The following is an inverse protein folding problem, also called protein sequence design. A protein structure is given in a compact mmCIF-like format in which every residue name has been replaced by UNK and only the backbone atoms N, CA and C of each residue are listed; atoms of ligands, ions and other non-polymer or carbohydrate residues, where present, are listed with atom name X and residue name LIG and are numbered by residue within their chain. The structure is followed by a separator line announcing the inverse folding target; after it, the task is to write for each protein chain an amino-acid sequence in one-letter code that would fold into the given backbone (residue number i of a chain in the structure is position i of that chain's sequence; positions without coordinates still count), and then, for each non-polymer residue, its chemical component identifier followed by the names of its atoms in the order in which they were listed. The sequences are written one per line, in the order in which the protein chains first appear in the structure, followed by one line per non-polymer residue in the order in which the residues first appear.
data_IF_994921769674
#
_entry.id   IF_994921769674
#
_cell.length_a   1.000
_cell.length_b   1.000
_cell.length_c   1.000
_cell.angle_alpha   90.00
_cell.angle_beta   90.00
_cell.angle_gamma   90.00
#
_symmetry.space_group_name_H-M   'P 1'
#
loop_
_entity.id
_entity.type
_entity.pdbx_description
1 polymer ?
#
# COMPACT_ATOMS: atom_id res chain seq x y z
N UNK A 1 -7.34 5.60 -22.76
CA UNK A 1 -6.21 4.26 -22.13
C UNK A 1 -6.05 3.80 -20.76
N UNK A 2 -6.04 2.51 -20.62
CA UNK A 2 -5.75 2.00 -19.39
C UNK A 2 -4.84 2.60 -18.18
N UNK A 3 -3.86 3.58 -18.76
CA UNK A 3 -2.53 3.41 -17.90
C UNK A 3 -3.13 5.30 -17.64
N UNK A 4 -3.98 5.64 -17.74
CA UNK A 4 -4.42 6.85 -17.57
C UNK A 4 -5.73 6.76 -16.32
N UNK A 5 -6.02 8.12 -15.25
CA UNK A 5 -6.85 7.68 -14.74
C UNK A 5 -8.40 8.49 -15.82
N UNK A 6 -9.59 8.32 -14.85
CA UNK A 6 -10.57 8.96 -15.23
C UNK A 6 -10.76 9.90 -14.26
N UNK A 7 -9.80 10.57 -14.54
CA UNK A 7 -9.69 12.48 -14.01
C UNK A 7 -10.15 13.81 -14.98
N UNK A 8 -10.86 14.61 -14.82
CA UNK A 8 -10.84 15.76 -15.45
C UNK A 8 -9.34 16.20 -15.13
N UNK A 9 -8.30 15.97 -14.45
CA UNK A 9 -7.45 16.31 -14.60
C UNK A 9 -6.04 15.76 -15.02
N UNK A 10 -6.30 14.70 -15.71
CA UNK A 10 -5.61 13.31 -16.18
C UNK A 10 -5.15 14.01 -17.46
N UNK A 11 -3.86 13.92 -18.22
CA UNK A 11 -3.65 14.42 -19.54
C UNK A 11 -3.89 13.38 -20.62
N UNK A 12 -4.71 12.11 -20.05
CA UNK A 12 -5.43 11.56 -21.28
C UNK A 12 -6.51 11.32 -20.57
N UNK A 13 -7.63 11.03 -21.35
CA UNK A 13 -8.93 10.21 -21.26
C UNK A 13 -8.72 8.59 -21.12
N UNK A 14 -8.59 7.98 -19.55
CA UNK A 14 -8.57 6.36 -19.61
C UNK A 14 -9.59 5.85 -18.62
N UNK A 15 -9.54 4.92 -18.65
CA UNK A 15 -10.26 3.98 -18.13
C UNK A 15 -8.91 2.87 -17.02
N UNK A 16 -8.32 3.87 -16.05
CA UNK A 16 -7.35 2.86 -14.66
C UNK A 16 -8.50 2.83 -13.80
N UNK A 17 -8.55 1.89 -13.32
CA UNK A 17 -9.97 1.66 -12.02
C UNK A 17 -9.39 2.05 -11.13
N UNK A 18 -10.18 3.29 -10.07
CA UNK A 18 -9.90 3.60 -9.25
C UNK A 18 -9.85 2.94 -8.05
N UNK A 19 -9.91 1.70 -8.23
CA UNK A 19 -9.29 0.69 -7.00
C UNK A 19 -9.29 -0.49 -7.28
N UNK A 20 -8.13 -1.46 -6.89
CA UNK A 20 -7.79 -2.82 -7.34
C UNK A 20 -7.91 -3.72 -6.05
N UNK A 21 -8.05 -4.62 -6.57
CA UNK A 21 -8.45 -5.95 -5.06
C UNK A 21 -6.94 -7.04 -5.05
N UNK A 22 -6.86 -6.85 -4.20
CA UNK A 22 -5.28 -7.99 -3.45
C UNK A 22 -6.00 -9.13 -3.34
N UNK A 23 -5.21 -10.33 -3.52
CA UNK A 23 -5.53 -11.36 -3.52
C UNK A 23 -5.90 -11.99 -1.98
N UNK A 24 -5.97 -11.16 -0.83
CA UNK A 24 -6.65 -11.15 0.32
C UNK A 24 -7.87 -10.92 0.63
N UNK A 25 -8.52 -9.94 -0.41
CA UNK A 25 -9.75 -9.25 -0.85
C UNK A 25 -10.12 -7.82 -0.39
N UNK A 26 -8.18 -7.18 0.11
CA UNK A 26 -8.10 -5.83 0.45
C UNK A 26 -7.86 -5.12 -0.60
N UNK A 27 -9.34 -4.43 -0.68
CA UNK A 27 -9.32 -2.90 -1.50
C UNK A 27 -7.74 -1.47 -1.86
N UNK A 28 -7.59 -1.91 -2.74
CA UNK A 28 -6.38 -0.64 -2.55
C UNK A 28 -6.62 0.72 -3.43
N UNK A 29 -6.63 2.12 -3.39
CA UNK A 29 -6.81 2.79 -4.45
C UNK A 29 -5.91 3.30 -5.46
N UNK A 30 -6.11 3.41 -6.59
CA UNK A 30 -4.85 4.20 -7.26
C UNK A 30 -4.07 4.86 -6.98
N UNK A 31 -2.76 5.17 -6.77
CA UNK A 31 -1.99 6.25 -6.76
C UNK A 31 -2.45 7.40 -7.74
N UNK A 32 -1.92 8.88 -6.55
CA UNK A 32 -2.61 10.23 -7.24
C UNK A 32 -1.48 10.87 -8.06
N UNK A 33 -2.41 11.65 -9.35
CA UNK A 33 -1.29 12.54 -10.02
C UNK A 33 -0.87 13.99 -8.86
N UNK A 34 0.21 14.44 -9.31
CA UNK A 34 0.49 15.63 -8.80
C UNK A 34 -0.34 16.56 -8.57
N UNK A 35 -1.44 17.04 -9.55
CA UNK A 35 -2.33 17.77 -9.86
C UNK A 35 -3.58 17.50 -9.37
N UNK A 36 -3.66 15.79 -8.52
CA UNK A 36 -5.01 15.70 -7.36
C UNK A 36 -4.69 16.23 -6.23
N UNK A 37 -3.28 16.76 -5.58
CA UNK A 37 -2.96 16.74 -4.10
C UNK A 37 -3.60 18.57 -3.84
N UNK A 38 -3.90 18.32 -2.85
CA UNK A 38 -4.38 19.70 -2.30
C UNK A 38 -3.68 20.55 -2.24
N UNK A 39 -2.34 20.35 -1.75
CA UNK A 39 -1.31 20.99 -2.39
C UNK A 39 0.11 20.54 -2.76
N UNK A 40 0.63 21.45 -3.96
CA UNK A 40 1.45 20.89 -5.04
C UNK A 40 2.77 21.72 -4.51
N UNK A 41 3.01 22.56 -3.46
CA UNK A 41 4.35 23.56 -3.26
C UNK A 41 5.38 22.17 -2.55
N UNK A 42 6.58 22.17 -2.93
CA UNK A 42 7.29 21.62 -2.26
C UNK A 42 7.39 19.53 -3.02
N UNK A 43 6.08 19.42 -3.23
CA UNK A 43 6.18 17.98 -3.51
C UNK A 43 6.44 17.67 -4.81
N UNK A 44 7.46 16.52 -5.05
CA UNK A 44 7.55 15.87 -5.85
C UNK A 44 6.67 14.68 -6.80
N UNK A 45 7.44 13.83 -8.16
CA UNK A 45 6.62 13.54 -8.56
C UNK A 45 7.52 12.62 -9.42
N UNK A 46 7.12 11.64 -9.95
CA UNK A 46 7.35 10.72 -11.40
C UNK A 46 6.52 10.47 -12.73
N UNK A 47 7.25 10.16 -13.45
CA UNK A 47 6.90 10.99 -14.73
C UNK A 47 6.95 9.46 -15.44
N UNK A 48 5.50 9.05 -15.55
CA UNK A 48 5.25 7.54 -16.49
C UNK A 48 4.24 7.59 -17.21
N UNK A 49 3.77 6.92 -18.25
CA UNK A 49 3.03 7.09 -19.15
C UNK A 49 2.28 7.80 -19.52
N UNK A 50 3.13 9.46 -19.73
CA UNK A 50 2.26 10.60 -19.63
C UNK A 50 1.72 11.06 -18.56
N UNK A 51 1.64 10.63 -17.51
CA UNK A 51 1.15 11.56 -16.51
C UNK A 51 2.06 11.67 -15.41
N UNK A 52 1.77 12.60 -14.32
CA UNK A 52 2.85 13.04 -13.12
C UNK A 52 2.55 12.72 -12.06
N UNK A 53 2.89 11.27 -11.45
CA UNK A 53 2.06 10.90 -10.24
C UNK A 53 2.93 11.23 -8.90
N UNK A 54 2.07 11.49 -8.12
CA UNK A 54 2.56 11.83 -6.74
C UNK A 54 3.59 11.11 -5.82
N UNK A 55 4.83 11.40 -5.51
CA UNK A 55 5.58 11.22 -4.45
C UNK A 55 5.62 10.90 -3.33
N UNK A 56 5.65 10.25 -2.29
CA UNK A 56 5.55 10.74 -0.98
C UNK A 56 6.36 9.63 0.44
N UNK A 57 6.69 10.74 0.98
CA UNK A 57 7.24 9.62 1.93
C UNK A 57 6.25 9.33 3.16
N UNK A 58 7.20 8.62 4.12
CA UNK A 58 5.87 8.25 5.48
C UNK A 58 4.87 9.23 6.21
N UNK A 59 5.79 10.47 6.55
CA UNK A 59 5.03 11.15 7.55
C UNK A 59 3.91 12.22 5.99
N UNK A 60 4.49 12.33 4.75
CA UNK A 60 3.17 12.57 4.14
C UNK A 60 2.05 11.68 3.77
N UNK A 61 2.50 10.28 3.95
CA UNK A 61 0.78 9.08 3.71
C UNK A 61 0.32 8.72 4.78
N UNK A 62 1.12 9.40 6.14
CA UNK A 62 0.24 9.74 7.34
C UNK A 62 -0.69 10.68 7.67
N UNK A 63 -0.47 11.85 6.47
CA UNK A 63 -1.73 12.85 6.96
C UNK A 63 -2.78 12.20 6.38
N UNK A 64 -3.99 13.23 6.79
CA UNK A 64 -5.16 13.00 6.05
C UNK A 64 -6.04 12.69 5.00
N UNK A 65 -6.67 12.42 4.14
CA UNK A 65 -7.04 12.49 3.01
C UNK A 65 -7.45 14.22 2.29
N UNK A 66 -7.47 14.78 3.65
CA UNK A 66 -7.87 16.36 3.42
C UNK A 66 -6.16 17.00 3.18
N UNK A 67 -5.16 16.52 3.25
CA UNK A 67 -3.58 16.96 2.75
C UNK A 67 -3.11 15.95 1.99
N UNK A 68 -4.27 15.11 1.39
CA UNK A 68 -4.03 14.15 -0.06
C UNK A 68 -3.00 12.16 0.70
N UNK A 69 -3.13 12.45 2.01
CA UNK A 69 -2.02 11.28 2.36
C UNK A 69 -3.39 10.15 2.81
N UNK A 70 -3.44 9.12 3.36
CA UNK A 70 -3.94 7.93 3.63
C UNK A 70 -4.69 8.06 5.28
N UNK A 71 -3.90 8.65 5.84
CA UNK A 71 -4.19 8.45 7.18
C UNK A 71 -3.21 7.17 8.18
N UNK A 72 -2.83 7.49 9.23
CA UNK A 72 -1.70 6.07 9.36
C UNK A 72 -2.61 4.46 9.49
N UNK A 73 -4.03 4.63 9.49
CA UNK A 73 -4.32 3.42 9.65
C UNK A 73 -4.93 2.75 7.99
N UNK A 74 -4.55 3.34 7.00
CA UNK A 74 -5.14 3.14 5.72
C UNK A 74 -3.84 3.07 4.83
N UNK A 75 -2.44 3.36 5.79
CA UNK A 75 -1.18 3.52 4.75
C UNK A 75 -1.41 1.79 4.28
N UNK A 76 -0.74 1.16 3.18
CA UNK A 76 -0.57 -0.45 3.70
C UNK A 76 0.66 -1.38 4.38
N UNK A 77 0.49 -2.38 4.76
CA UNK A 77 1.48 -3.07 5.26
C UNK A 77 2.34 -4.01 3.89
N UNK A 78 3.69 -4.35 4.17
CA UNK A 78 4.37 -4.86 2.90
C UNK A 78 3.40 -6.09 2.66
N UNK A 79 2.85 -7.46 3.66
CA UNK A 79 2.00 -8.09 3.02
C UNK A 79 1.09 -7.83 2.11
N UNK A 80 0.26 -6.50 2.47
CA UNK A 80 -0.99 -5.92 1.38
C UNK A 80 -0.30 -5.97 0.27
N UNK A 81 0.50 -5.06 0.27
CA UNK A 81 1.08 -4.94 -1.12
C UNK A 81 1.56 -6.26 -2.19
N UNK A 82 2.23 -7.08 -1.39
CA UNK A 82 2.90 -8.04 -1.61
C UNK A 82 1.24 -9.34 -2.26
N UNK A 83 0.52 -9.07 -1.62
CA UNK A 83 -1.02 -9.72 -1.70
C UNK A 83 -1.15 -8.88 -3.10
N UNK A 84 -1.16 -7.85 -3.12
CA UNK A 84 -1.64 -7.25 -4.23
C UNK A 84 -1.03 -7.00 -5.18
N UNK A 85 0.05 -7.43 -5.54
CA UNK A 85 1.00 -7.86 -6.45
C UNK A 85 0.75 -9.05 -6.83
N UNK A 86 0.22 -10.01 -5.90
CA UNK A 86 -0.06 -11.82 -6.40
C UNK A 86 -0.94 -11.74 -7.07
N UNK A 87 -1.74 -10.81 -6.48
CA UNK A 87 -3.06 -10.95 -8.00
C UNK A 87 -2.81 -10.41 -9.19
N UNK A 88 -1.91 -9.64 -9.67
CA UNK A 88 -1.46 -8.82 -10.18
C UNK A 88 -0.13 -8.93 -10.92
N UNK A 89 0.56 -10.76 -10.99
CA UNK A 89 1.61 -10.90 -10.99
C UNK A 89 2.20 -10.20 -12.52
N UNK A 90 3.29 -11.11 -13.47
CA UNK A 90 3.46 -10.78 -14.56
C UNK A 90 3.81 -9.22 -14.96
N UNK A 91 3.73 -8.11 -14.33
CA UNK A 91 3.43 -6.72 -14.72
C UNK A 91 1.93 -6.52 -15.05
N UNK A 92 1.01 -6.92 -14.72
CA UNK A 92 -0.18 -6.68 -14.78
C UNK A 92 -0.66 -5.40 -13.83
N UNK A 93 -0.40 -4.95 -12.93
CA UNK A 93 -0.52 -3.92 -12.37
C UNK A 93 -0.11 -2.88 -13.55
N UNK A 94 0.49 -2.79 -14.02
CA UNK A 94 1.02 -1.97 -15.38
C UNK A 94 0.12 -1.82 -16.48
N UNK A 95 -0.28 -3.26 -17.08
CA UNK A 95 -0.38 -3.46 -18.29
C UNK A 95 -1.77 -3.76 -18.69
N UNK A 96 -2.60 -4.06 -17.19
CA UNK A 96 -3.95 -4.26 -17.09
C UNK A 96 -4.67 -3.01 -16.36
N UNK A 97 -4.27 -3.21 -15.23
CA UNK A 97 -4.57 -2.13 -13.86
C UNK A 97 -3.92 -1.10 -14.58
N UNK A 98 -3.25 -0.11 -15.14
CA UNK A 98 -2.76 0.78 -15.38
C UNK A 98 -1.83 1.57 -14.72
N UNK A 99 -1.96 0.62 -13.77
CA UNK A 99 -0.77 1.82 -12.16
C UNK A 99 0.49 2.01 -12.65
N UNK A 100 1.26 2.94 -11.93
CA UNK A 100 2.48 3.44 -12.34
C UNK A 100 3.40 2.46 -11.37
N UNK A 101 4.29 1.98 -12.67
CA UNK A 101 5.12 0.67 -11.67
C UNK A 101 7.35 1.52 -12.07
N UNK A 102 7.23 3.01 -12.57
CA UNK A 102 8.32 3.60 -12.30
C UNK A 102 9.39 3.41 -10.59
N UNK A 103 8.53 3.25 -10.20
CA UNK A 103 9.22 2.93 -8.67
C UNK A 103 8.38 2.14 -7.57
N UNK A 104 8.90 2.14 -6.30
CA UNK A 104 7.90 1.56 -5.54
C UNK A 104 6.88 2.31 -5.09
N UNK A 105 6.27 0.90 -4.29
CA UNK A 105 4.72 1.30 -3.20
C UNK A 105 5.42 1.12 -1.36
N UNK A 106 4.96 2.57 -1.07
CA UNK A 106 5.21 2.40 0.58
C UNK A 106 4.29 1.78 1.56
N UNK A 107 5.06 1.20 2.25
CA UNK A 107 4.31 0.76 3.61
C UNK A 107 4.67 1.52 4.93
N UNK A 108 3.79 1.09 5.64
CA UNK A 108 3.83 1.31 7.25
C UNK A 108 4.71 0.04 7.70
N UNK A 109 5.00 -0.57 7.10
CA UNK A 109 5.91 -2.03 7.53
C UNK A 109 7.39 -1.60 8.08
N UNK A 110 7.52 -1.79 9.71
CA UNK A 110 9.18 -0.92 10.09
C UNK A 110 10.10 -2.05 9.11
N UNK A 111 10.89 -1.62 8.69
CA UNK A 111 12.54 -2.60 8.48
C UNK A 111 12.46 -2.63 10.07
N UNK A 112 13.01 -4.20 10.75
CA UNK A 112 13.51 -3.95 12.35
C UNK A 112 14.77 -3.81 12.54
N UNK A 113 15.37 -2.63 11.26
CA UNK A 113 16.55 -2.36 11.78
C UNK A 113 17.00 -1.32 12.94
N UNK A 114 17.99 -0.52 12.51
CA UNK A 114 18.44 0.16 13.92
C UNK A 114 17.06 0.86 14.40
N UNK A 115 17.10 1.01 15.80
CA UNK A 115 16.33 1.70 16.45
C UNK A 115 16.55 2.90 15.97
N UNK A 116 17.70 3.24 15.48
CA UNK A 116 18.38 4.77 14.96
C UNK A 116 17.71 5.63 14.04
N UNK A 117 17.28 4.95 13.16
CA UNK A 117 16.47 4.82 11.81
C UNK A 117 15.29 4.20 11.18
N UNK A 118 14.59 4.65 11.98
CA UNK A 118 12.84 4.29 11.39
C UNK A 118 12.82 4.14 9.96
N UNK A 119 13.20 3.12 9.41
CA UNK A 119 12.93 2.33 7.78
C UNK A 119 11.96 2.10 7.77
N UNK A 120 11.15 1.81 6.68
CA UNK A 120 10.51 1.65 6.36
C UNK A 120 10.52 0.23 5.08
N UNK A 121 9.10 -0.61 4.91
CA UNK A 121 9.30 -1.22 3.80
C UNK A 121 8.39 -0.76 2.18
N UNK A 122 9.29 -0.73 1.08
CA UNK A 122 8.31 -0.41 -0.02
C UNK A 122 8.75 -1.58 -0.97
N UNK A 123 7.57 -2.10 -1.74
CA UNK A 123 7.48 -2.77 -2.88
C UNK A 123 7.54 -2.75 -4.04
N UNK A 124 8.00 -3.06 -5.13
CA UNK A 124 7.89 -2.79 -6.09
C UNK A 124 6.68 -3.89 -7.10
N UNK A 125 5.96 -3.20 -7.80
CA UNK A 125 4.27 -4.26 -8.24
C UNK A 125 5.06 -4.81 -9.60
N UNK A 126 6.09 -4.01 -10.04
CA UNK A 126 6.41 -5.19 -11.42
C UNK A 126 6.63 -6.26 -11.20
N UNK A 127 7.67 -6.48 -10.28
CA UNK A 127 8.46 -7.82 -9.98
C UNK A 127 8.18 -8.43 -8.61
N UNK A 128 7.39 -7.70 -7.37
CA UNK A 128 7.00 -8.58 -6.18
C UNK A 128 7.99 -8.01 -5.07
N UNK A 129 9.37 -7.68 -6.04
CA UNK A 129 10.39 -7.50 -4.49
C UNK A 129 10.52 -6.43 -3.66
N UNK A 130 11.05 -6.49 -2.51
CA UNK A 130 10.56 -5.28 -1.46
C UNK A 130 12.03 -4.92 -1.13
N UNK A 131 11.92 -3.59 -0.48
CA UNK A 131 13.29 -2.80 -0.32
C UNK A 131 12.94 -1.98 1.14
N UNK A 132 13.98 -1.69 1.97
CA UNK A 132 13.94 -0.83 3.00
C UNK A 132 14.66 0.43 2.54
N UNK A 133 13.39 1.14 2.66
CA UNK A 133 13.48 2.57 1.92
C UNK A 133 13.53 3.92 3.61
N UNK A 134 14.36 4.69 3.84
CA UNK A 134 14.15 5.56 5.01
C UNK A 134 12.94 6.30 4.85
N UNK A 135 12.76 7.43 6.35
CA UNK A 135 11.49 7.88 6.30
C UNK A 135 11.33 9.33 5.94
N UNK A 136 12.33 9.74 4.95
CA UNK A 136 12.09 11.12 4.10
C UNK A 136 12.32 10.55 2.62
N UNK A 137 12.78 9.21 2.18
CA UNK A 137 12.23 8.49 0.82
C UNK A 137 11.30 8.83 -0.07
N UNK A 138 11.44 9.01 -1.22
CA UNK A 138 9.54 9.53 -1.67
C UNK A 138 9.50 8.06 -2.71
N UNK A 139 8.27 7.86 -2.35
CA UNK A 139 8.08 6.50 -3.26
C UNK A 139 6.44 6.58 -3.45
N UNK A 140 6.19 5.65 -4.37
CA UNK A 140 4.37 5.72 -5.00
C UNK A 140 3.46 5.46 -3.62
N UNK A 141 2.35 6.25 -3.68
CA UNK A 141 1.50 5.89 -2.38
C UNK A 141 0.20 5.44 -3.04
N UNK A 142 -0.22 3.93 -2.14
CA UNK A 142 -1.60 3.60 -2.42
C UNK A 142 -2.30 3.33 -0.70
N UNK A 143 -3.75 3.59 -0.66
CA UNK A 143 -4.41 3.74 0.41
C UNK A 143 -5.39 3.07 0.48
N UNK A 144 -5.53 1.81 1.58
CA UNK A 144 -6.40 1.14 1.33
C UNK A 144 -7.96 1.61 1.82
N UNK A 145 -8.85 0.98 1.16
CA UNK A 145 -9.96 1.87 1.63
C UNK A 145 -10.70 1.23 2.63
N UNK A 146 -10.46 -0.18 3.09
CA UNK A 146 -10.49 -0.37 4.77
C UNK A 146 -9.29 -0.07 5.65
N UNK A 147 -9.62 0.53 7.13
CA UNK A 147 -8.18 0.37 8.14
C UNK A 147 -7.35 -1.22 8.38
N UNK A 148 -6.77 -0.99 7.82
CA UNK A 148 -5.57 -2.23 8.64
C UNK A 148 -6.53 -2.74 9.75
N UNK A 149 -6.70 -4.00 9.48
CA UNK A 149 -6.90 -4.80 10.75
C UNK A 149 -6.52 -4.99 11.76
N UNK A 150 -6.29 -4.66 13.01
CA UNK A 150 -5.52 -5.10 14.25
C UNK A 150 -4.96 -6.21 14.24
N UNK A 151 -4.44 -6.78 13.93
CA UNK A 151 -4.18 -8.40 13.96
C UNK A 151 -4.69 -8.72 15.34
N UNK A 152 -6.03 -9.60 15.25
CA UNK A 152 -6.16 -9.85 16.69
C UNK A 152 -5.56 -11.33 16.81
N UNK A 153 -4.67 -10.45 18.29
CA UNK A 153 -3.75 -11.71 18.84
C UNK A 153 -4.77 -12.74 18.96
N UNK A 154 -3.44 -14.15 18.41
CA UNK A 154 -3.99 -15.15 18.49
C UNK A 154 -4.41 -15.55 20.21
N UNK A 155 -5.36 -15.67 20.84
CA UNK A 155 -6.17 -16.33 22.01
C UNK A 155 -6.00 -17.57 21.66
N UNK A 156 -4.45 -18.25 22.27
CA UNK A 156 -3.94 -19.96 22.56
C UNK A 156 -5.37 -20.19 23.26
N UNK A 157 -6.42 -20.84 23.04
CA UNK A 157 -7.08 -21.54 23.62
C UNK A 157 -6.23 -22.76 23.82
N UNK A 158 -5.82 -22.83 25.37
CA UNK A 158 -4.69 -24.00 25.94
C UNK A 158 -6.10 -25.19 26.58
N UNK A 159 -6.63 -25.85 25.31
CA UNK A 159 -7.59 -27.23 25.37
C UNK A 159 -6.61 -28.17 26.63
N UNK A 160 -6.68 -27.53 28.16
CA UNK A 160 -6.42 -28.69 29.06
C UNK A 160 -7.40 -29.90 29.05
N UNK A 161 -6.94 -31.00 29.04
CA UNK A 161 -8.06 -32.29 28.44
C UNK A 161 -8.25 -32.32 30.41
N UNK A 162 -9.03 -32.19 31.11
CA UNK A 162 -9.64 -32.91 32.06
C UNK A 162 -9.32 -34.47 31.88
N UNK A 163 -8.65 -34.76 33.04
CA UNK A 163 -8.31 -36.78 32.84
C UNK A 163 -9.91 -36.81 34.22
N UNK A 164 -10.68 -37.94 33.60
CA UNK A 164 -11.75 -38.04 34.26
C UNK A 164 -10.96 -39.93 35.13
N UNK A 165 -11.06 -39.96 36.42
CA UNK A 165 -10.57 -41.32 37.38
C UNK A 165 -12.03 -40.91 38.34
N UNK A 166 -12.65 -41.87 38.32
CA UNK A 166 -13.39 -42.59 39.17
C UNK A 166 -12.46 -43.56 40.16
N UNK A 167 -12.91 -43.35 41.29
CA UNK A 167 -12.66 -44.33 42.76
C UNK A 167 -14.28 -44.85 43.57
N UNK A 168 -13.89 -46.10 43.09
CA UNK A 168 -15.01 -46.86 43.72
C UNK A 168 -14.63 -47.76 44.58
N UNK A 169 -15.19 -48.01 46.34
CA UNK A 169 -14.86 -49.02 46.83
C UNK A 169 -14.10 -48.34 47.85
#
# INVERSE_FOLDING_TARGET
MVTSPDSRLAKMWGHMPETVTAADGTVFKRPLLLKELAYQTGRTSTSEDNENWALFNINYASFSTTYSGCGTNYIPTQAGLTSLFANNAGNTMKTVQGWPVATRYLSNTSDNGSMEQRNYKAVDLSNGTSAAVSSTTLELLTCQTAPIAAVSQIRFAGSGRSGDAGYHL
#
